data_IF_576965327359
#
_entry.id   IF_576965327359
#
_cell.length_a   1.000
_cell.length_b   1.000
_cell.length_c   1.000
_cell.angle_alpha   90.00
_cell.angle_beta   90.00
_cell.angle_gamma   90.00
#
_symmetry.space_group_name_H-M   'P 1'
#
loop_
_entity.id
_entity.type
_entity.pdbx_description
1 polymer ?
#
# COMPACT_ATOMS: atom_id res chain seq x y z
N UNK A 1 9.30 -5.43 -12.10
CA UNK A 1 10.41 -5.97 -11.84
C UNK A 1 10.20 -7.00 -11.00
N UNK A 2 10.24 -8.46 -10.58
CA UNK A 2 9.95 -9.40 -10.02
C UNK A 2 10.67 -8.63 -8.29
N UNK A 3 9.14 -9.25 -7.25
CA UNK A 3 9.27 -9.49 -6.12
C UNK A 3 9.82 -10.95 -5.51
N UNK A 4 10.64 -11.20 -4.54
CA UNK A 4 10.51 -12.10 -3.97
C UNK A 4 10.17 -11.98 -2.26
N UNK A 5 9.07 -12.58 -2.12
CA UNK A 5 8.53 -12.95 -0.49
C UNK A 5 9.07 -13.42 0.74
N UNK A 6 9.47 -13.64 1.29
CA UNK A 6 10.04 -14.36 2.97
C UNK A 6 9.34 -14.19 4.10
N UNK A 7 9.05 -14.97 4.50
CA UNK A 7 8.47 -15.10 6.16
C UNK A 7 9.04 -15.35 7.22
N UNK A 8 9.64 -14.72 7.66
CA UNK A 8 10.74 -14.77 9.30
C UNK A 8 9.46 -15.24 10.39
N UNK A 9 10.34 -16.07 11.23
CA UNK A 9 9.78 -16.63 12.19
C UNK A 9 10.80 -16.72 13.48
N UNK A 10 10.05 -16.66 14.27
CA UNK A 10 10.90 -16.36 15.84
C UNK A 10 10.74 -15.26 16.45
N UNK A 11 11.25 -15.01 17.67
CA UNK A 11 11.11 -13.70 18.03
C UNK A 11 10.94 -12.46 17.60
N UNK A 12 10.80 -11.28 17.89
CA UNK A 12 10.61 -9.73 17.08
C UNK A 12 12.36 -9.62 16.40
N UNK A 13 13.01 -9.85 17.85
CA UNK A 13 14.30 -9.33 17.25
C UNK A 13 15.42 -10.36 16.23
N UNK A 14 15.02 -11.53 16.07
CA UNK A 14 15.31 -12.73 15.61
C UNK A 14 14.64 -12.32 13.86
N UNK A 15 13.60 -12.30 13.99
CA UNK A 15 12.63 -12.26 12.79
C UNK A 15 13.83 -10.84 11.93
N UNK A 16 13.91 -9.78 12.90
CA UNK A 16 14.65 -8.53 11.94
C UNK A 16 15.76 -8.87 11.46
N UNK A 17 16.45 -9.35 12.56
CA UNK A 17 18.14 -9.52 12.37
C UNK A 17 18.35 -10.50 10.85
N UNK A 18 17.02 -11.57 11.31
CA UNK A 18 17.24 -12.33 9.79
C UNK A 18 16.76 -11.86 8.61
N UNK A 19 15.86 -10.93 8.19
CA UNK A 19 15.73 -10.30 7.17
C UNK A 19 16.61 -8.74 7.06
N UNK A 20 17.64 -8.42 7.89
CA UNK A 20 18.87 -8.25 7.83
C UNK A 20 19.85 -8.51 7.27
N UNK A 21 19.85 -9.40 7.59
CA UNK A 21 21.20 -10.80 6.96
C UNK A 21 21.14 -11.26 5.55
N UNK A 22 19.65 -11.29 4.86
CA UNK A 22 19.03 -11.47 3.66
C UNK A 22 19.03 -10.48 2.80
N UNK A 23 19.74 -9.03 3.93
CA UNK A 23 19.16 -7.74 2.66
C UNK A 23 17.55 -7.62 1.95
N UNK A 24 16.48 -7.77 2.79
CA UNK A 24 15.63 -7.22 2.08
C UNK A 24 15.29 -5.94 2.02
N UNK A 25 14.71 -5.27 1.30
CA UNK A 25 14.16 -4.29 1.14
C UNK A 25 13.41 -3.55 1.49
N UNK A 26 12.54 -4.80 2.28
CA UNK A 26 11.10 -3.81 3.08
C UNK A 26 10.94 -5.14 3.52
N UNK A 27 10.72 -4.44 5.18
CA UNK A 27 10.28 -5.45 6.30
C UNK A 27 8.37 -5.06 6.48
N UNK A 28 7.38 -6.50 6.48
CA UNK A 28 6.20 -5.84 6.73
C UNK A 28 5.66 -6.86 8.28
N UNK A 29 5.78 -6.50 9.17
CA UNK A 29 4.65 -7.18 10.18
C UNK A 29 3.49 -6.58 10.39
N UNK A 30 2.61 -7.54 10.01
CA UNK A 30 0.96 -7.84 9.99
C UNK A 30 0.65 -7.89 11.50
N UNK A 31 -0.43 -6.68 11.90
CA UNK A 31 -1.03 -7.49 13.39
C UNK A 31 -2.42 -7.21 12.88
N UNK A 32 -3.97 -7.10 13.57
CA UNK A 32 -4.52 -6.19 13.58
C UNK A 32 -5.02 -5.73 15.03
N UNK A 33 -5.51 -4.41 15.24
CA UNK A 33 -5.85 -3.85 16.35
C UNK A 33 -6.83 -4.21 17.60
N UNK A 34 -6.39 -3.76 18.23
CA UNK A 34 -7.73 -4.05 19.26
C UNK A 34 -7.91 -3.77 20.47
N UNK A 35 -8.83 -3.00 20.98
CA UNK A 35 -9.42 -1.87 21.81
C UNK A 35 -10.51 -2.79 23.13
N UNK A 36 -10.62 -1.96 24.01
CA UNK A 36 -11.69 -2.26 24.83
C UNK A 36 -12.90 -1.74 24.52
N UNK A 37 -13.04 -0.69 23.45
CA UNK A 37 -14.45 -0.47 22.82
C UNK A 37 -14.76 -1.04 21.76
N UNK A 38 -15.88 -1.95 21.50
CA UNK A 38 -16.49 -2.26 20.50
C UNK A 38 -16.84 -1.64 19.28
N UNK A 39 -16.61 -0.29 19.82
CA UNK A 39 -16.73 0.66 18.24
C UNK A 39 -15.51 1.58 18.07
N UNK A 40 -14.46 1.17 18.83
CA UNK A 40 -13.30 1.38 18.37
C UNK A 40 -12.76 1.65 16.85
N UNK A 41 -12.27 1.83 16.21
CA UNK A 41 -12.05 1.70 14.78
C UNK A 41 -11.22 2.71 13.82
N UNK A 42 -10.15 2.57 13.20
CA UNK A 42 -9.41 3.31 12.71
C UNK A 42 -7.98 2.57 11.87
N UNK A 43 -7.30 2.53 11.04
CA UNK A 43 -6.47 2.29 10.11
C UNK A 43 -5.02 3.37 10.83
N UNK A 44 -4.32 2.23 11.61
CA UNK A 44 -2.82 3.15 11.74
C UNK A 44 -1.88 2.08 11.41
N UNK A 45 -0.41 2.69 11.24
CA UNK A 45 0.65 1.67 11.19
C UNK A 45 1.95 2.41 12.19
N UNK A 46 2.24 1.27 12.70
CA UNK A 46 3.44 1.72 14.06
C UNK A 46 4.78 1.89 12.90
N UNK A 47 5.64 2.75 13.34
CA UNK A 47 7.00 3.02 12.75
C UNK A 47 7.79 2.97 14.04
N UNK A 48 9.01 2.62 13.78
CA UNK A 48 10.41 2.46 14.60
C UNK A 48 10.61 3.91 15.57
N UNK A 49 10.79 4.14 16.17
CA UNK A 49 11.26 5.32 16.87
C UNK A 49 12.36 6.08 16.04
N UNK A 50 13.04 5.19 15.49
CA UNK A 50 14.11 5.64 14.66
C UNK A 50 14.06 5.43 12.76
N UNK A 51 12.75 5.67 12.69
CA UNK A 51 12.09 4.98 11.52
C UNK A 51 12.79 6.34 10.58
N UNK A 52 13.12 5.56 8.73
CA UNK A 52 13.13 6.61 7.92
C UNK A 52 12.37 7.49 7.37
N UNK A 53 12.15 8.57 7.16
CA UNK A 53 11.14 8.80 5.89
C UNK A 53 10.01 8.25 4.93
N UNK A 54 11.58 7.24 4.73
CA UNK A 54 10.33 6.21 3.61
C UNK A 54 9.44 5.42 4.65
N UNK A 55 9.44 4.75 5.44
CA UNK A 55 8.79 4.06 6.69
C UNK A 55 7.94 5.22 6.71
N UNK A 56 8.02 6.44 7.27
CA UNK A 56 6.62 7.05 7.80
C UNK A 56 6.03 7.56 6.77
N UNK A 57 6.11 7.94 5.53
CA UNK A 57 6.09 8.16 4.30
C UNK A 57 4.68 6.83 3.59
N UNK A 58 5.67 5.79 4.24
CA UNK A 58 4.68 4.25 3.60
C UNK A 58 3.74 3.99 4.54
N UNK A 59 3.94 4.20 5.66
CA UNK A 59 3.37 3.96 6.80
C UNK A 59 1.70 4.53 6.45
N UNK A 60 2.14 6.01 6.45
CA UNK A 60 0.77 6.99 6.03
C UNK A 60 0.04 6.61 4.93
N UNK A 61 0.41 6.51 4.10
CA UNK A 61 0.00 6.06 2.55
C UNK A 61 -0.84 5.07 3.25
N UNK A 62 -0.47 3.92 3.27
CA UNK A 62 -1.18 2.90 3.98
C UNK A 62 -2.34 2.52 5.16
N UNK A 63 -2.59 3.44 5.69
CA UNK A 63 -3.24 3.94 6.82
C UNK A 63 -4.57 4.38 5.91
N UNK A 64 -3.70 5.78 5.07
CA UNK A 64 -4.82 6.31 4.07
C UNK A 64 -5.59 5.81 3.25
N UNK A 65 -4.96 4.38 2.18
CA UNK A 65 -5.69 4.01 1.68
C UNK A 65 -6.08 2.55 2.34
N UNK A 66 -6.04 2.29 3.36
CA UNK A 66 -7.31 1.50 4.06
C UNK A 66 -8.41 2.06 4.62
N UNK A 67 -8.19 3.18 5.60
CA UNK A 67 -9.38 4.08 5.72
C UNK A 67 -10.09 4.17 5.08
N UNK A 68 -9.53 4.79 3.66
CA UNK A 68 -10.12 4.81 2.26
C UNK A 68 -11.15 3.89 1.78
N UNK A 69 -10.91 2.55 1.82
CA UNK A 69 -10.89 1.11 1.12
C UNK A 69 -12.61 1.04 2.21
N UNK A 70 -11.96 0.99 3.46
CA UNK A 70 -12.87 0.12 4.82
C UNK A 70 -14.07 1.82 5.41
N UNK A 71 -13.73 2.55 4.51
CA UNK A 71 -15.08 3.57 5.19
C UNK A 71 -14.10 4.10 6.83
N UNK A 72 -13.13 3.78 7.44
CA UNK A 72 -12.85 3.94 8.78
C UNK A 72 -11.95 5.12 9.08
N UNK A 73 -11.46 5.55 9.85
CA UNK A 73 -11.03 6.68 10.28
C UNK A 73 -9.07 6.44 10.05
N UNK A 74 -7.91 7.34 9.92
CA UNK A 74 -7.03 7.11 10.27
C UNK A 74 -6.10 7.90 11.63
N UNK A 75 -5.69 7.09 12.20
CA UNK A 75 -5.35 7.15 13.83
C UNK A 75 -4.39 7.88 13.80
N UNK A 76 -3.41 7.89 15.16
CA UNK A 76 -2.11 8.63 15.39
C UNK A 76 -1.83 9.69 14.40
N UNK A 77 -0.66 10.04 14.16
CA UNK A 77 -0.16 10.77 13.47
C UNK A 77 -0.39 10.64 11.94
N UNK A 78 -1.21 11.56 11.01
CA UNK A 78 -1.71 11.23 10.04
C UNK A 78 -1.74 9.74 9.50
N UNK A 79 -1.65 8.31 10.47
CA UNK A 79 -1.94 7.46 10.18
C UNK A 79 -0.38 6.58 10.83
N UNK A 80 0.58 7.37 11.27
CA UNK A 80 1.84 6.16 12.19
C UNK A 80 1.66 6.66 13.35
N UNK A 81 1.87 6.08 14.30
CA UNK A 81 2.63 6.05 15.89
C UNK A 81 3.76 5.64 15.41
N UNK A 82 4.74 6.79 15.80
CA UNK A 82 6.08 6.82 15.93
C UNK A 82 6.76 6.06 17.11
N UNK A 83 7.48 5.06 17.35
CA UNK A 83 7.75 4.12 18.58
C UNK A 83 6.92 3.35 19.36
N UNK A 84 5.32 3.29 18.09
CA UNK A 84 4.11 2.24 19.12
C UNK A 84 3.19 3.59 19.94
N UNK A 85 2.08 2.32 20.53
CA UNK A 85 1.76 2.89 21.56
C UNK A 85 2.14 2.58 23.15
N UNK A 86 2.83 4.02 23.33
CA UNK A 86 2.97 4.01 24.72
C UNK A 86 4.67 2.68 24.58
N UNK A 87 5.71 2.77 23.68
CA UNK A 87 6.50 1.78 23.02
C UNK A 87 6.06 0.31 22.58
N UNK A 88 4.93 0.21 22.85
CA UNK A 88 4.30 -0.78 22.63
C UNK A 88 4.46 -1.26 20.90
N UNK A 89 5.43 -2.20 20.17
CA UNK A 89 5.51 -2.25 18.68
C UNK A 89 6.84 -1.52 17.81
N UNK A 90 7.07 -1.00 18.74
CA UNK A 90 8.58 0.06 18.53
C UNK A 90 9.69 -1.16 18.66
N UNK A 91 10.20 -2.35 19.43
CA UNK A 91 10.85 -3.33 19.44
C UNK A 91 10.00 -4.42 18.43
N UNK A 92 9.37 -4.43 17.35
CA UNK A 92 9.11 -5.21 16.19
C UNK A 92 9.84 -4.87 14.87
N UNK A 93 10.09 -3.10 15.20
CA UNK A 93 10.47 -2.75 13.42
C UNK A 93 11.74 -2.32 14.06
N UNK A 94 12.54 -1.50 14.85
CA UNK A 94 13.27 -0.43 14.88
C UNK A 94 14.62 -1.08 14.74
N UNK A 95 15.05 -2.42 14.58
CA UNK A 95 15.85 -2.87 14.85
C UNK A 95 16.25 -3.43 13.31
N UNK A 96 15.72 -3.05 11.93
CA UNK A 96 15.54 -3.29 11.19
C UNK A 96 16.52 -2.60 10.12
N UNK A 97 16.97 -2.52 9.28
CA UNK A 97 18.03 -2.22 8.35
C UNK A 97 17.53 -1.02 6.80
N UNK A 98 16.40 -2.04 6.75
CA UNK A 98 15.65 -1.40 5.37
C UNK A 98 14.33 -0.68 6.12
N UNK A 99 13.43 0.15 5.58
CA UNK A 99 12.46 0.56 5.81
C UNK A 99 11.47 -0.33 6.57
N UNK A 100 10.77 -0.11 7.56
CA UNK A 100 9.76 -1.08 8.34
C UNK A 100 8.60 -0.45 8.73
N UNK A 101 7.19 -1.58 8.96
CA UNK A 101 6.08 -1.14 8.92
C UNK A 101 5.86 -1.85 9.71
N UNK A 102 4.69 -1.68 11.22
CA UNK A 102 3.91 -2.79 11.49
C UNK A 102 2.13 -2.06 11.62
N UNK A 103 1.84 -3.19 10.87
CA UNK A 103 0.10 -2.71 10.16
C UNK A 103 -0.67 -3.50 11.17
N UNK A 104 -1.48 -2.06 11.48
CA UNK A 104 -2.96 -2.17 12.13
C UNK A 104 -3.99 -1.60 11.54
N UNK A 105 -4.19 -2.57 10.48
CA UNK A 105 -5.33 -1.86 9.18
C UNK A 105 -6.75 -1.58 10.26
N UNK A 106 -6.97 -2.81 10.57
CA UNK A 106 -8.88 -2.89 11.48
C UNK A 106 -8.70 -3.23 12.84
N UNK A 107 -9.78 -3.46 13.54
CA UNK A 107 -9.80 -3.71 14.45
C UNK A 107 -10.37 -5.09 14.81
N UNK A 108 -10.04 -6.19 15.81
CA UNK A 108 -10.43 -7.25 15.89
C UNK A 108 -11.63 -7.06 16.74
N UNK A 109 -11.45 -6.55 18.00
CA UNK A 109 -12.62 -6.34 18.82
C UNK A 109 -14.02 -5.43 18.40
N UNK A 110 -13.91 -4.66 17.01
CA UNK A 110 -14.84 -4.23 16.43
C UNK A 110 -15.56 -5.00 15.49
N UNK A 111 -16.76 -5.55 15.81
CA UNK A 111 -17.75 -6.36 15.45
C UNK A 111 -17.82 -6.11 13.47
N UNK A 112 -17.95 -4.98 13.25
CA UNK A 112 -17.84 -5.17 11.74
C UNK A 112 -16.59 -4.88 10.70
N UNK A 113 -15.72 -4.28 11.42
CA UNK A 113 -13.90 -4.50 11.08
C UNK A 113 -13.91 -5.98 11.14
N UNK A 114 -14.27 -6.40 12.48
CA UNK A 114 -13.96 -8.30 12.46
C UNK A 114 -14.58 -9.13 11.53
N UNK A 115 -15.79 -8.80 10.81
CA UNK A 115 -16.45 -8.80 9.81
C UNK A 115 -15.78 -9.23 8.34
N UNK A 116 -15.23 -8.15 8.42
CA UNK A 116 -14.19 -7.64 7.33
C UNK A 116 -13.06 -8.24 6.88
N UNK A 117 -12.45 -8.37 8.38
CA UNK A 117 -11.21 -9.27 8.52
C UNK A 117 -11.09 -10.95 8.42
N UNK A 118 -12.58 -11.70 9.10
CA UNK A 118 -12.89 -12.92 8.35
C UNK A 118 -13.02 -12.97 6.85
N UNK A 119 -14.00 -11.82 6.51
CA UNK A 119 -14.20 -11.82 4.68
C UNK A 119 -12.90 -12.37 3.68
N UNK A 120 -13.37 -13.32 2.98
CA UNK A 120 -12.54 -13.31 1.68
C UNK A 120 -12.00 -11.86 0.63
N UNK A 121 -13.17 -11.16 0.71
CA UNK A 121 -13.26 -9.43 0.32
C UNK A 121 -12.46 -9.26 0.85
N UNK A 122 -12.96 -8.71 1.93
CA UNK A 122 -11.62 -7.94 3.02
C UNK A 122 -10.30 -8.31 2.79
N UNK A 123 -10.11 -9.79 3.46
CA UNK A 123 -8.80 -10.04 3.02
C UNK A 123 -8.14 -9.64 1.97
N UNK A 124 -8.83 -9.92 0.40
CA UNK A 124 -8.15 -9.56 -0.67
C UNK A 124 -7.54 -8.21 -0.84
N UNK A 125 -8.48 -7.54 -0.33
CA UNK A 125 -8.66 -5.56 -0.25
C UNK A 125 -7.70 -5.30 0.30
N UNK A 126 -7.29 -5.24 1.66
CA UNK A 126 -5.93 -6.03 2.17
C UNK A 126 -4.71 -5.71 1.85
N UNK A 127 -4.77 -7.11 0.96
CA UNK A 127 -3.79 -7.77 0.02
C UNK A 127 -3.19 -7.59 -0.99
N UNK A 128 -4.31 -6.27 -1.70
CA UNK A 128 -3.87 -5.55 -2.85
C UNK A 128 -3.49 -4.17 -2.52
N UNK A 129 -4.11 -3.54 -1.55
CA UNK A 129 -3.23 -2.34 -0.99
C UNK A 129 -1.86 -2.45 -0.60
N UNK A 130 -1.82 -3.54 0.26
CA UNK A 130 -0.49 -3.57 0.67
C UNK A 130 0.63 -4.09 -0.61
N UNK A 131 0.25 -4.92 -1.63
CA UNK A 131 0.88 -5.13 -2.30
C UNK A 131 1.16 -3.48 -3.67
N UNK A 132 0.05 -2.57 -3.66
CA UNK A 132 0.48 -1.27 -3.77
C UNK A 132 1.07 -0.97 -3.51
N UNK A 133 1.29 -0.47 -1.63
CA UNK A 133 1.92 0.13 -0.80
C UNK A 133 3.67 -0.36 -1.40
N UNK A 134 3.75 -1.66 -1.79
CA UNK A 134 5.20 -1.87 -1.58
C UNK A 134 5.79 -2.15 -2.68
N UNK A 135 4.81 -1.73 -3.62
CA UNK A 135 5.04 -1.42 -5.79
C UNK A 135 5.10 -0.14 -5.86
N UNK A 136 4.57 0.61 -4.92
CA UNK A 136 4.83 2.30 -4.73
C UNK A 136 6.44 2.93 -3.86
N UNK A 137 6.78 1.89 -3.13
CA UNK A 137 7.57 2.85 -1.68
C UNK A 137 9.11 1.83 -2.86
N UNK A 138 8.97 0.67 -3.16
CA UNK A 138 10.28 -0.12 -3.57
C UNK A 138 10.10 -1.10 -5.02
N UNK A 139 9.51 0.06 -6.34
CA UNK A 139 9.13 0.08 -7.87
C UNK A 139 10.58 -0.89 -8.13
N UNK A 140 11.90 -1.37 -7.64
CA UNK A 140 12.67 -1.81 -8.22
C UNK A 140 12.33 -3.66 -7.55
N UNK A 141 11.58 -3.70 -7.25
CA UNK A 141 11.88 -5.30 -6.26
C UNK A 141 12.38 -5.63 -5.67
N UNK A 142 12.66 -6.79 -5.48
CA UNK A 142 13.39 -7.83 -4.83
C UNK A 142 12.70 -8.20 -3.30
N UNK A 143 13.35 -8.37 -2.03
CA UNK A 143 13.15 -9.56 -1.26
C UNK A 143 12.13 -8.79 0.04
N UNK A 144 11.19 -8.94 -0.26
CA UNK A 144 10.35 -8.27 0.82
C UNK A 144 9.80 -9.40 2.08
N UNK A 145 10.35 -8.75 3.38
CA UNK A 145 10.32 -9.68 4.42
C UNK A 145 8.61 -9.18 4.96
N UNK A 146 8.36 -10.44 5.00
CA UNK A 146 6.95 -10.91 6.12
C UNK A 146 7.25 -11.41 7.41
N UNK A 147 6.46 -10.90 8.25
CA UNK A 147 5.88 -11.22 9.77
C UNK A 147 4.53 -11.17 10.20
N UNK A 148 4.70 -12.26 10.86
CA UNK A 148 3.24 -12.28 10.81
C UNK A 148 3.10 -11.92 12.71
N UNK A 149 1.91 -11.00 12.96
CA UNK A 149 2.01 -10.49 14.08
C UNK A 149 1.65 -11.85 15.27
N UNK A 150 2.40 -11.87 16.33
CA UNK A 150 1.87 -12.91 17.14
C UNK A 150 2.20 -14.35 17.11
N UNK A 151 1.79 -14.77 16.05
CA UNK A 151 2.21 -16.37 15.61
C UNK A 151 3.88 -16.35 15.17
N UNK A 152 4.06 -17.60 15.47
CA UNK A 152 5.46 -18.29 15.49
C UNK A 152 6.99 -17.76 16.16
N UNK A 153 6.30 -16.97 17.39
CA UNK A 153 7.34 -16.85 18.62
C UNK A 153 7.86 -17.82 19.08
N UNK A 154 8.97 -18.03 19.18
CA UNK A 154 9.84 -19.35 20.09
C UNK A 154 9.23 -19.07 21.65
N UNK A 155 9.36 -17.92 22.45
CA UNK A 155 9.13 -17.23 23.68
C UNK A 155 7.75 -17.55 23.92
N UNK A 156 6.75 -17.11 23.50
CA UNK A 156 5.33 -17.45 23.42
C UNK A 156 4.65 -18.60 22.17
N UNK A 157 4.75 -19.67 21.93
CA UNK A 157 4.64 -20.37 21.02
C UNK A 157 3.25 -20.19 20.75
N UNK A 158 2.03 -20.28 21.86
CA UNK A 158 0.60 -20.24 21.53
C UNK A 158 0.23 -18.69 21.55
N UNK A 159 1.14 -17.66 21.61
CA UNK A 159 0.27 -16.29 21.01
C UNK A 159 -0.39 -16.41 20.09
N UNK A 160 -1.48 -15.84 19.90
CA UNK A 160 -2.62 -15.77 18.83
C UNK A 160 -2.84 -14.52 18.72
N UNK A 161 -2.85 -13.17 19.12
CA UNK A 161 -2.98 -12.18 19.59
C UNK A 161 -4.23 -12.01 19.99
N UNK A 162 -5.09 -11.01 19.52
CA UNK A 162 -6.57 -10.63 19.83
C UNK A 162 -7.55 -11.54 19.36
N UNK A 163 -8.80 -11.75 20.47
CA UNK A 163 -9.60 -13.11 19.59
C UNK A 163 -10.63 -11.69 18.52
N UNK A 164 -11.03 -12.41 17.32
CA UNK A 164 -11.86 -11.44 16.73
C UNK A 164 -13.33 -11.66 17.37
N UNK A 165 -13.97 -10.79 17.06
CA UNK A 165 -15.17 -10.37 17.31
C UNK A 165 -15.86 -11.34 16.82
N UNK A 166 -16.80 -12.27 16.77
CA UNK A 166 -17.53 -13.55 15.58
C UNK A 166 -16.19 -14.93 16.09
N UNK A 167 -15.56 -14.75 16.67
CA UNK A 167 -14.59 -16.05 16.44
C UNK A 167 -13.34 -15.83 15.59
N UNK A 168 -12.19 -16.53 15.59
CA UNK A 168 -10.72 -16.52 14.99
C UNK A 168 -9.97 -15.95 15.92
N UNK A 169 -8.67 -15.76 15.30
CA UNK A 169 -8.01 -14.75 15.72
C UNK A 169 -6.64 -14.01 14.75
N UNK A 170 -6.16 -13.00 15.66
CA UNK A 170 -5.73 -11.45 14.84
C UNK A 170 -4.51 -12.53 13.71
N UNK A 171 -3.87 -13.39 14.83
CA UNK A 171 -2.09 -13.86 13.78
C UNK A 171 -3.31 -14.66 12.82
N UNK A 172 -4.24 -15.55 13.01
CA UNK A 172 -4.08 -16.18 11.90
C UNK A 172 -5.03 -15.25 10.59
N UNK A 173 -5.81 -14.65 10.93
CA UNK A 173 -5.59 -13.75 9.84
C UNK A 173 -5.16 -12.73 9.39
N UNK A 174 -3.87 -12.66 10.06
CA UNK A 174 -2.54 -11.24 9.16
C UNK A 174 -2.27 -12.85 8.91
N UNK A 175 -2.01 -13.66 8.61
CA UNK A 175 -1.22 -14.79 8.01
C UNK A 175 -1.65 -14.76 6.87
N UNK A 176 -3.17 -14.95 6.73
CA UNK A 176 -3.92 -15.31 5.29
C UNK A 176 -3.82 -13.80 4.44
N UNK A 177 -3.76 -13.02 4.79
CA UNK A 177 -3.72 -11.45 4.42
C UNK A 177 -2.16 -11.48 3.80
N UNK A 178 -1.14 -11.41 4.57
CA UNK A 178 0.53 -11.97 3.92
C UNK A 178 0.37 -12.90 3.08
N UNK A 179 -0.16 -14.21 3.62
CA UNK A 179 -0.60 -15.29 1.96
C UNK A 179 -0.85 -14.48 0.63
N UNK A 180 -1.76 -13.92 0.85
CA UNK A 180 -2.64 -13.41 -0.80
C UNK A 180 -1.44 -12.30 -1.16
N UNK A 181 -1.18 -11.25 -0.16
CA UNK A 181 -0.27 -10.19 -0.62
C UNK A 181 1.06 -11.11 -1.46
N UNK A 182 1.80 -11.92 -0.70
CA UNK A 182 2.94 -12.37 -1.53
C UNK A 182 2.35 -13.24 -2.83
N UNK A 183 1.52 -14.14 -2.79
CA UNK A 183 0.92 -14.52 -4.07
C UNK A 183 0.81 -12.93 -5.10
N UNK A 184 -0.08 -12.11 -4.74
CA UNK A 184 0.25 -11.42 -5.89
C UNK A 184 1.18 -10.38 -6.27
N UNK A 185 2.48 -10.61 -5.07
CA UNK A 185 3.58 -9.93 -5.61
C UNK A 185 4.29 -11.10 -6.12
N UNK A 186 4.44 -11.76 -6.18
CA UNK A 186 4.74 -13.12 -7.30
C UNK A 186 4.52 -12.74 -8.37
N UNK A 187 3.32 -13.01 -8.59
CA UNK A 187 2.90 -12.95 -9.95
C UNK A 187 2.98 -11.29 -10.41
N UNK A 188 3.57 -12.04 -11.48
CA UNK A 188 4.10 -10.32 -12.33
C UNK A 188 3.05 -9.17 -12.89
N UNK A 189 2.56 -8.13 -12.38
CA UNK A 189 2.11 -7.21 -12.95
C UNK A 189 1.31 -7.56 -13.82
N UNK A 190 0.27 -8.03 -13.75
CA UNK A 190 -0.42 -7.97 -15.89
C UNK A 190 0.02 -6.50 -16.25
N UNK A 191 1.17 -6.43 -17.21
CA UNK A 191 1.30 -5.77 -18.27
C UNK A 191 -0.16 -4.89 -18.16
N UNK A 192 0.18 -3.55 -17.53
CA UNK A 192 -1.01 -2.71 -17.75
C UNK A 192 -1.38 -2.10 -18.91
N UNK A 193 -2.61 -2.63 -19.30
CA UNK A 193 -2.87 -2.84 -20.69
C UNK A 193 -2.83 -0.91 -21.21
N UNK A 194 -1.60 -0.56 -21.50
CA UNK A 194 -1.54 0.98 -21.58
C UNK A 194 -2.62 1.26 -22.81
N UNK A 195 -3.77 1.89 -22.28
CA UNK A 195 -4.66 2.62 -23.25
C UNK A 195 -3.93 3.55 -24.18
N UNK A 196 -3.89 3.67 -24.78
CA UNK A 196 -3.35 4.78 -25.85
C UNK A 196 -4.46 5.99 -25.59
N UNK A 197 -4.41 7.38 -25.43
CA UNK A 197 -5.21 8.23 -26.14
C UNK A 197 -4.20 8.52 -27.36
N UNK A 198 -5.21 8.60 -28.43
CA UNK A 198 -4.63 9.17 -29.78
C UNK A 198 -5.25 10.22 -29.83
N UNK A 199 -5.05 11.57 -30.43
CA UNK A 199 -5.42 12.92 -31.19
C UNK A 199 -5.49 12.95 -32.00
N UNK A 200 -6.42 12.71 -33.27
CA UNK A 200 -6.44 12.82 -34.67
C UNK A 200 -7.08 13.92 -35.06
N UNK A 201 -6.74 14.18 -36.25
CA UNK A 201 -6.94 15.53 -37.47
C UNK A 201 -7.25 14.76 -38.35
N UNK A 202 -8.51 14.24 -38.38
CA UNK A 202 -8.94 12.96 -40.19
C UNK A 202 -8.36 11.56 -39.93
N UNK A 203 -7.43 11.72 -40.60
CA UNK A 203 -6.24 10.53 -40.37
C UNK A 203 -4.39 11.02 -40.10
N UNK A 204 -4.56 12.34 -39.88
CA UNK A 204 -3.34 12.38 -39.21
C UNK A 204 -3.13 12.45 -37.65
N UNK A 205 -2.65 12.13 -37.09
CA UNK A 205 -2.27 11.56 -36.00
C UNK A 205 -1.45 12.88 -35.34
N UNK A 206 -2.35 13.64 -34.70
CA UNK A 206 -1.80 15.11 -33.54
C UNK A 206 -1.03 14.55 -32.44
N UNK A 207 -1.48 13.73 -31.49
CA UNK A 207 -0.66 13.43 -30.19
C UNK A 207 -0.99 11.97 -29.92
N UNK A 208 -0.07 11.62 -28.90
CA UNK A 208 -0.29 10.03 -28.53
C UNK A 208 0.20 10.28 -27.00
N UNK A 209 -0.39 9.38 -26.24
CA UNK A 209 0.13 9.59 -24.88
C UNK A 209 -1.00 8.14 -24.39
N UNK A 210 -0.11 7.75 -22.96
CA UNK A 210 -0.39 6.38 -22.74
C UNK A 210 -1.51 6.95 -21.37
N UNK A 211 -2.51 6.41 -21.14
CA UNK A 211 -3.54 6.62 -20.00
C UNK A 211 -3.97 5.53 -19.54
N UNK A 212 -4.26 5.51 -18.12
CA UNK A 212 -4.55 4.89 -16.94
C UNK A 212 -6.11 4.12 -17.65
N UNK A 213 -6.40 2.70 -17.19
CA UNK A 213 -7.30 2.10 -17.67
C UNK A 213 -8.96 3.29 -17.50
N UNK A 214 -8.95 3.60 -15.94
CA UNK A 214 -9.61 4.22 -15.22
C UNK A 214 -9.60 5.91 -15.81
N UNK A 215 -8.53 6.46 -16.45
CA UNK A 215 -8.78 7.66 -16.55
C UNK A 215 -9.68 8.38 -17.41
N UNK A 216 -10.25 9.26 -16.46
CA UNK A 216 -11.08 10.30 -16.66
C UNK A 216 -10.50 11.99 -17.93
N UNK A 217 -11.47 11.90 -18.95
CA UNK A 217 -11.15 12.75 -20.05
C UNK A 217 -12.21 13.80 -19.94
N UNK A 218 -12.03 15.47 -19.60
CA UNK A 218 -12.44 15.90 -19.89
C UNK A 218 -12.22 17.27 -20.55
N UNK A 219 -13.32 17.81 -21.05
CA UNK A 219 -12.48 18.79 -22.21
C UNK A 219 -13.07 20.35 -21.74
N UNK A 220 -12.25 21.28 -21.72
CA UNK A 220 -12.50 22.75 -21.44
C UNK A 220 -12.53 23.29 -22.88
N UNK A 221 -13.80 23.68 -23.10
CA UNK A 221 -14.23 24.52 -24.24
C UNK A 221 -13.28 26.32 -23.75
N UNK A 222 -13.49 26.56 -22.76
CA UNK A 222 -13.33 27.72 -22.64
C UNK A 222 -11.56 27.80 -22.93
N UNK A 223 -10.80 27.23 -22.25
CA UNK A 223 -9.43 26.99 -22.47
C UNK A 223 -8.95 26.32 -23.82
N UNK A 224 -9.91 25.67 -24.63
CA UNK A 224 -9.03 24.63 -25.55
C UNK A 224 -8.22 24.05 -25.06
N UNK A 225 -8.79 23.13 -23.87
CA UNK A 225 -7.82 21.98 -23.39
C UNK A 225 -7.74 20.66 -22.92
N UNK A 226 -7.58 19.74 -23.63
CA UNK A 226 -7.89 18.20 -22.55
C UNK A 226 -7.49 18.03 -21.35
N UNK A 227 -8.07 17.69 -20.39
CA UNK A 227 -7.64 17.11 -19.01
C UNK A 227 -7.51 15.72 -19.19
N UNK A 228 -6.69 15.26 -18.60
CA UNK A 228 -6.52 13.63 -18.35
C UNK A 228 -6.55 13.67 -16.68
N UNK A 229 -7.12 12.91 -16.21
CA UNK A 229 -7.22 12.52 -14.82
C UNK A 229 -6.95 11.13 -14.35
N UNK A 230 -6.05 10.75 -13.66
CA UNK A 230 -5.84 9.80 -13.66
C UNK A 230 -6.44 9.29 -11.93
N UNK A 231 -7.31 8.26 -11.68
CA UNK A 231 -8.09 7.82 -10.79
C UNK A 231 -7.12 7.82 -9.18
N UNK A 232 -7.24 9.13 -8.66
CA UNK A 232 -6.47 9.29 -7.11
C UNK A 232 -6.08 10.27 -6.77
N UNK A 233 -5.27 11.44 -8.11
CA UNK A 233 -4.85 12.82 -7.48
C UNK A 233 -5.83 13.62 -8.23
N UNK A 234 -6.54 14.94 -7.32
CA UNK A 234 -7.05 15.93 -8.10
C UNK A 234 -6.28 16.19 -8.93
N UNK A 235 -6.71 16.54 -10.65
CA UNK A 235 -6.11 17.04 -11.71
C UNK A 235 -4.57 17.91 -11.68
N UNK A 236 -3.44 17.79 -11.42
CA UNK A 236 -2.81 18.94 -11.64
C UNK A 236 -2.72 19.12 -13.42
N UNK A 237 -3.21 20.22 -13.77
CA UNK A 237 -3.65 20.09 -15.76
C UNK A 237 -2.35 19.83 -16.41
N UNK A 238 -2.47 18.72 -17.58
CA UNK A 238 -1.27 18.54 -17.80
C UNK A 238 -1.63 19.42 -19.29
N UNK A 239 -1.05 20.71 -19.69
CA UNK A 239 -1.63 21.56 -20.86
C UNK A 239 -0.88 20.52 -22.05
N UNK A 240 -1.18 20.03 -23.31
CA UNK A 240 -0.91 19.42 -24.26
C UNK A 240 -0.39 20.88 -25.18
N UNK A 241 0.91 20.60 -25.76
CA UNK A 241 0.95 21.31 -26.29
C UNK A 241 0.63 22.05 -27.44
N UNK A 242 0.51 23.56 -27.08
CA UNK A 242 -0.36 24.12 -28.58
C UNK A 242 0.69 23.89 -29.75
N UNK A 243 -0.21 22.87 -30.46
CA UNK A 243 0.54 22.79 -31.93
C UNK A 243 1.43 24.18 -32.33
N UNK A 244 2.60 24.42 -32.47
CA UNK A 244 3.16 25.35 -33.05
C UNK A 244 2.67 25.57 -34.39
N UNK A 245 2.13 27.22 -34.43
CA UNK A 245 1.83 27.70 -35.93
C UNK A 245 2.83 26.92 -36.79
N UNK A 246 2.60 26.28 -37.74
CA UNK A 246 3.20 25.74 -38.82
C UNK A 246 3.68 27.29 -39.49
N UNK A 247 5.23 27.06 -39.94
CA UNK A 247 5.10 28.11 -40.52
C UNK A 247 5.13 27.88 -42.03
N UNK A 248 4.53 28.92 -42.35
CA UNK A 248 4.17 29.41 -44.08
C UNK A 248 4.82 29.09 -44.89
N UNK A 249 4.97 28.00 -45.98
CA UNK A 249 6.04 27.85 -47.09
C UNK A 249 6.50 29.09 -47.47
N UNK A 250 7.88 28.87 -47.44
CA UNK A 250 8.73 30.39 -47.99
C UNK A 250 8.02 30.04 -49.70
N UNK A 251 7.52 30.93 -50.19
CA UNK A 251 7.60 30.91 -52.03
C UNK A 251 8.25 31.20 -52.80
N UNK A 252 9.42 30.44 -53.34
CA UNK A 252 10.05 30.42 -54.62
C UNK A 252 10.13 31.11 -55.26
N UNK A 253 11.25 32.10 -55.18
CA UNK A 253 11.00 33.00 -56.36
C UNK A 253 11.97 32.34 -57.67
#
# INVERSE_FOLDING_TARGET
MAYTVKFYKGDYLQRQQAANADRAVAYVEHHFNSGASPSAGYAVVVVGSNASSTSRNWGRWYARAVADQFGTQVGGDGGILVGGWAGRGDGNVKHTRMPAVLLEPLFASNPQQADAIRSEAGQAALARILVESVRRFFPDGRLVAFSVGHKYKTSSPNDRGAALAGGGTEADHAELVLQKTAQLLAAEPAVPTQRMLRVMRGETLLFETPVDEDATLSWSSERNLLYIADSGDAPAPRALPTAGKAAAPKAAA
#
